data_IF_632317998612
#
_entry.id   IF_632317998612
#
_cell.length_a   1.000
_cell.length_b   1.000
_cell.length_c   1.000
_cell.angle_alpha   90.00
_cell.angle_beta   90.00
_cell.angle_gamma   90.00
#
_symmetry.space_group_name_H-M   'P 1'
#
loop_
_entity.id
_entity.type
_entity.pdbx_description
1 polymer ?
#
# COMPACT_ATOMS: atom_id res chain seq x y z
N UNK A 1 4.44 0.85 -30.86
CA UNK A 1 3.54 1.23 -30.20
C UNK A 1 2.75 -0.27 -29.86
N UNK A 2 3.48 -1.27 -30.81
CA UNK A 2 3.15 -2.83 -30.06
C UNK A 2 3.62 -2.55 -28.56
N UNK A 3 4.80 -2.24 -28.25
CA UNK A 3 5.12 -3.02 -26.86
C UNK A 3 4.29 -1.69 -25.73
N UNK A 4 4.06 -0.60 -26.20
CA UNK A 4 3.51 -0.21 -24.89
C UNK A 4 1.94 -0.83 -24.72
N UNK A 5 1.13 -1.80 -25.95
CA UNK A 5 0.02 -2.51 -25.58
C UNK A 5 0.49 -3.74 -24.63
N UNK A 6 1.34 -4.07 -25.20
CA UNK A 6 1.80 -5.15 -24.22
C UNK A 6 2.36 -5.38 -23.08
N UNK A 7 2.89 -4.12 -22.61
CA UNK A 7 3.15 -3.65 -21.25
C UNK A 7 2.05 -3.42 -20.10
N UNK A 8 1.02 -2.90 -20.91
CA UNK A 8 -0.29 -2.28 -20.43
C UNK A 8 -1.18 -3.62 -19.92
N UNK A 9 -1.18 -4.73 -20.84
CA UNK A 9 -1.97 -5.46 -20.80
C UNK A 9 -1.56 -6.37 -19.77
N UNK A 10 -0.01 -7.02 -19.68
CA UNK A 10 0.95 -7.32 -18.40
C UNK A 10 0.36 -6.85 -17.14
N UNK A 11 0.39 -5.47 -17.22
CA UNK A 11 0.08 -5.05 -16.06
C UNK A 11 -1.75 -5.40 -15.52
N UNK A 12 -2.52 -5.33 -16.52
CA UNK A 12 -3.79 -5.52 -16.30
C UNK A 12 -4.03 -7.14 -15.75
N UNK A 13 -3.13 -7.56 -16.27
CA UNK A 13 -3.23 -9.39 -15.71
C UNK A 13 -2.54 -10.02 -14.68
N UNK A 14 -1.80 -9.26 -14.38
CA UNK A 14 -0.86 -8.85 -12.60
C UNK A 14 -2.08 -8.30 -11.71
N UNK A 15 -2.40 -7.36 -12.31
CA UNK A 15 -3.69 -6.73 -11.26
C UNK A 15 -4.48 -7.61 -11.55
N UNK A 16 -5.19 -8.38 -11.85
CA UNK A 16 -5.93 -9.61 -12.26
C UNK A 16 -5.47 -10.24 -10.85
N UNK A 17 -4.65 -10.91 -11.05
CA UNK A 17 -4.20 -11.95 -10.06
C UNK A 17 -3.80 -11.53 -8.81
N UNK A 18 -3.25 -10.69 -8.53
CA UNK A 18 -3.44 -9.57 -7.39
C UNK A 18 -4.21 -10.08 -6.65
N UNK A 19 -5.53 -9.45 -7.35
CA UNK A 19 -7.28 -9.73 -6.79
C UNK A 19 -7.57 -11.27 -6.58
N UNK A 20 -7.29 -11.90 -7.31
CA UNK A 20 -7.73 -13.14 -7.27
C UNK A 20 -6.78 -13.88 -6.16
N UNK A 21 -5.79 -13.20 -5.90
CA UNK A 21 -4.99 -14.00 -4.96
C UNK A 21 -5.21 -13.67 -3.31
N UNK A 22 -5.97 -11.98 -3.35
CA UNK A 22 -6.33 -11.75 -2.27
C UNK A 22 -8.03 -11.66 -1.54
N UNK A 23 -8.56 -12.55 -2.69
CA UNK A 23 -10.14 -13.38 -2.86
C UNK A 23 -10.33 -15.12 -2.37
N UNK A 24 -9.37 -15.47 -2.91
CA UNK A 24 -8.89 -16.89 -2.81
C UNK A 24 -8.40 -17.40 -1.04
N UNK A 25 -7.68 -16.38 -0.47
CA UNK A 25 -7.71 -16.61 1.06
C UNK A 25 -8.23 -15.90 1.88
N UNK A 26 -8.91 -16.97 2.87
CA UNK A 26 -9.74 -16.89 3.82
C UNK A 26 -9.22 -16.46 5.29
N UNK A 27 -9.54 -15.22 5.91
CA UNK A 27 -9.68 -15.78 7.67
C UNK A 27 -9.72 -16.35 8.10
N UNK A 28 -9.04 -17.48 8.90
CA UNK A 28 -9.74 -17.86 10.09
C UNK A 28 -9.60 -17.07 11.37
N UNK A 29 -10.80 -16.77 11.85
CA UNK A 29 -10.90 -15.56 12.78
C UNK A 29 -11.00 -16.47 14.02
N UNK A 30 -10.07 -16.08 15.67
CA UNK A 30 -9.81 -16.19 16.41
C UNK A 30 -11.31 -15.54 17.32
N UNK A 31 -12.49 -16.41 17.95
CA UNK A 31 -12.94 -15.74 18.43
C UNK A 31 -12.43 -15.91 20.45
N UNK A 32 -13.25 -15.32 21.44
CA UNK A 32 -13.15 -15.29 22.51
C UNK A 32 -11.30 -14.48 22.90
N UNK A 33 -10.63 -13.98 21.80
CA UNK A 33 -9.70 -13.05 22.50
C UNK A 33 -10.20 -11.64 22.79
N UNK A 34 -8.84 -11.65 23.49
CA UNK A 34 -9.60 -9.72 24.12
C UNK A 34 -8.91 -9.11 23.10
N UNK A 35 -9.70 -8.22 22.73
CA UNK A 35 -9.15 -6.78 21.45
C UNK A 35 -9.03 -5.18 22.24
N UNK A 36 -9.37 -5.48 23.59
CA UNK A 36 -9.60 -3.94 24.28
C UNK A 36 -8.27 -2.77 23.87
N UNK A 37 -7.18 -3.97 23.21
CA UNK A 37 -6.04 -2.91 23.02
C UNK A 37 -5.32 -3.32 21.57
N UNK A 38 -5.54 -2.78 20.45
CA UNK A 38 -4.81 -3.09 19.44
C UNK A 38 -3.60 -2.22 19.05
N UNK A 39 -2.43 -2.39 18.86
CA UNK A 39 -1.58 -1.60 18.81
C UNK A 39 -1.04 -2.48 17.33
N UNK A 40 -0.96 -1.40 16.22
CA UNK A 40 -0.12 -1.59 14.99
C UNK A 40 0.58 -0.83 14.75
N UNK A 41 1.16 -0.66 15.64
CA UNK A 41 2.61 -0.03 15.41
C UNK A 41 3.89 -0.86 15.20
N UNK A 42 5.17 -0.45 14.27
CA UNK A 42 5.89 -1.73 14.24
C UNK A 42 7.07 -0.90 13.66
N UNK A 43 8.33 -1.39 13.15
CA UNK A 43 9.42 -0.97 13.52
C UNK A 43 9.92 -1.92 11.81
N UNK A 44 10.72 -0.63 11.52
CA UNK A 44 11.12 -1.02 9.79
C UNK A 44 12.14 -0.62 9.72
N UNK A 45 13.24 -1.41 9.05
CA UNK A 45 14.59 -1.26 9.19
C UNK A 45 15.17 0.07 10.45
N UNK A 46 14.80 -0.12 11.40
CA UNK A 46 14.87 1.21 12.55
C UNK A 46 14.24 2.34 12.68
N UNK A 47 13.08 1.90 11.98
CA UNK A 47 11.86 3.62 12.14
C UNK A 47 10.74 2.62 12.70
N UNK A 48 10.06 3.45 14.03
CA UNK A 48 8.93 3.09 14.64
C UNK A 48 7.84 3.92 13.21
N UNK A 49 7.04 3.05 12.90
CA UNK A 49 5.63 3.59 12.24
C UNK A 49 4.38 3.07 13.29
N UNK A 50 3.34 3.78 13.09
CA UNK A 50 2.44 3.50 13.56
C UNK A 50 1.31 2.30 13.25
N UNK A 51 1.66 2.08 11.92
CA UNK A 51 0.93 0.63 11.17
C UNK A 51 1.64 0.30 10.20
N UNK A 52 1.74 -1.17 9.60
CA UNK A 52 2.14 -1.91 9.20
C UNK A 52 1.92 -1.92 7.60
N UNK A 53 1.50 -0.56 7.54
CA UNK A 53 1.21 -0.11 6.06
C UNK A 53 1.77 0.99 5.71
N UNK A 54 2.81 1.08 4.17
CA UNK A 54 3.53 2.38 3.42
C UNK A 54 3.47 3.04 2.38
N UNK A 55 3.89 4.27 1.81
CA UNK A 55 3.47 4.53 0.40
C UNK A 55 4.75 3.56 -0.25
N UNK A 56 4.21 3.45 -1.28
CA UNK A 56 4.60 2.20 -2.69
C UNK A 56 5.50 3.61 -3.39
N UNK A 57 6.67 3.61 -3.84
CA UNK A 57 6.67 4.44 -4.89
C UNK A 57 6.54 4.32 -6.53
N UNK A 58 5.69 5.55 -6.69
CA UNK A 58 4.49 5.91 -7.62
C UNK A 58 5.23 7.23 -8.05
N UNK A 59 5.90 7.42 -9.64
CA UNK A 59 6.02 7.97 -10.06
C UNK A 59 4.79 9.23 -10.90
N UNK A 60 5.57 10.37 -10.47
CA UNK A 60 4.68 11.28 -11.93
C UNK A 60 3.27 11.85 -11.21
N UNK A 61 3.16 11.87 -9.71
CA UNK A 61 2.17 12.15 -8.35
C UNK A 61 1.42 13.45 -9.25
N UNK A 62 1.95 14.29 -9.67
CA UNK A 62 1.38 15.72 -10.24
C UNK A 62 0.61 15.60 -11.72
N UNK A 63 0.57 14.51 -12.27
CA UNK A 63 -1.02 13.82 -12.83
C UNK A 63 -2.26 13.58 -12.07
N UNK A 64 -2.08 13.88 -10.66
CA UNK A 64 -3.19 12.90 -10.21
C UNK A 64 -3.48 14.75 -8.92
N UNK A 65 -2.16 15.11 -8.52
CA UNK A 65 -2.61 16.44 -7.94
C UNK A 65 -1.85 17.42 -8.02
N UNK A 66 -1.53 18.39 -7.94
CA UNK A 66 -0.51 19.57 -8.53
C UNK A 66 0.94 19.66 -7.91
N UNK A 67 0.13 19.47 -6.26
CA UNK A 67 1.57 19.56 -5.27
C UNK A 67 2.05 17.96 -5.38
N UNK A 68 1.70 16.77 -6.15
CA UNK A 68 2.04 15.49 -6.53
C UNK A 68 2.84 14.85 -5.08
N UNK A 69 3.97 14.69 -5.07
CA UNK A 69 4.86 13.86 -4.11
C UNK A 69 4.92 14.74 -2.87
N UNK A 70 5.08 16.01 -2.99
CA UNK A 70 4.88 16.66 -1.91
C UNK A 70 3.70 16.53 -0.83
N UNK A 71 2.25 16.38 -0.95
CA UNK A 71 1.41 15.94 -0.49
C UNK A 71 1.08 14.59 -0.01
N UNK A 72 1.64 13.82 -0.92
CA UNK A 72 2.15 12.41 -0.52
C UNK A 72 3.00 12.33 1.02
N UNK A 73 3.83 12.82 0.31
CA UNK A 73 5.13 13.06 1.85
C UNK A 73 4.35 13.85 2.90
N UNK A 74 4.34 14.92 3.18
CA UNK A 74 2.55 15.33 4.28
C UNK A 74 1.88 14.09 4.80
N UNK A 75 1.33 13.75 3.72
CA UNK A 75 0.62 12.56 4.44
C UNK A 75 0.59 11.42 5.00
N UNK A 76 1.93 11.17 4.77
CA UNK A 76 2.76 10.03 4.62
C UNK A 76 3.19 10.07 6.26
N UNK A 77 4.15 11.31 6.59
CA UNK A 77 4.27 12.41 8.07
C UNK A 77 3.03 12.34 8.58
N UNK A 78 2.25 12.56 8.38
CA UNK A 78 0.78 12.99 9.61
C UNK A 78 0.51 11.73 9.69
N UNK A 79 0.54 10.63 8.67
CA UNK A 79 -0.25 9.27 9.07
C UNK A 79 0.89 8.02 9.99
N UNK A 80 2.18 9.47 9.69
CA UNK A 80 3.32 8.39 10.61
C UNK A 80 4.03 7.07 10.53
N UNK A 81 3.85 7.21 9.02
CA UNK A 81 4.59 5.72 7.92
C UNK A 81 5.55 6.46 7.17
N UNK A 82 6.20 5.71 6.63
CA UNK A 82 7.60 5.85 5.54
C UNK A 82 6.42 5.98 4.19
N UNK A 83 7.30 6.82 3.70
CA UNK A 83 6.67 6.89 2.27
C UNK A 83 8.95 6.72 1.43
N UNK A 84 8.16 5.92 0.80
CA UNK A 84 9.61 5.71 -0.47
C UNK A 84 9.19 6.46 -1.50
#
# INVERSE_FOLDING_TARGET
>A
MLPLINFQLCYSEALFSISIWFTSNRFRLRILVDLSKIDLTTTVLGFKISMPIMMDPTAMQKMAHPEGELDTARAASAAGTIMV
#
